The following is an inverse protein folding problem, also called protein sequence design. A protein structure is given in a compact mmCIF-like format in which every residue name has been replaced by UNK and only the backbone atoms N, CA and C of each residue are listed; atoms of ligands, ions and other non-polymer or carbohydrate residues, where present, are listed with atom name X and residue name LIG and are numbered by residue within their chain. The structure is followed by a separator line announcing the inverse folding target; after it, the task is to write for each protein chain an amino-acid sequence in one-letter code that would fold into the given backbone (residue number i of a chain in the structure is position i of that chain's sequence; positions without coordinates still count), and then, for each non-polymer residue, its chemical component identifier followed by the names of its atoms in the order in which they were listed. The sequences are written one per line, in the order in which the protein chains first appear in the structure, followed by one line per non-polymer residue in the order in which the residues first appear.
data_IF_828072412443
#
_entry.id   IF_828072412443
#
_cell.length_a   1.000
_cell.length_b   1.000
_cell.length_c   1.000
_cell.angle_alpha   90.00
_cell.angle_beta   90.00
_cell.angle_gamma   90.00
#
_symmetry.space_group_name_H-M   'P 1'
#
loop_
_entity.id
_entity.type
_entity.pdbx_description
1 polymer ?
#
# COMPACT_ATOMS: atom_id res chain seq x y z
N UNK A 1 -1.11 -21.77 11.51
CA UNK A 1 -1.62 -20.00 11.60
C UNK A 1 -2.62 -19.90 9.98
N UNK A 2 -3.24 -19.50 9.67
CA UNK A 2 -3.49 -19.26 8.41
C UNK A 2 -2.91 -18.24 7.59
N UNK A 3 -1.93 -18.78 6.41
CA UNK A 3 -0.95 -17.46 5.78
C UNK A 3 -1.92 -16.10 5.57
N UNK A 4 -1.54 -15.27 6.16
CA UNK A 4 -1.79 -13.48 5.71
C UNK A 4 -1.49 -13.84 4.20
N UNK A 5 -2.21 -13.00 2.96
CA UNK A 5 -1.44 -12.29 1.96
C UNK A 5 -2.16 -11.20 1.76
N UNK A 6 -1.31 -10.11 1.79
CA UNK A 6 -1.65 -9.12 1.34
C UNK A 6 -1.19 -7.98 0.28
N UNK A 7 -1.52 -7.45 -0.86
CA UNK A 7 -1.08 -6.59 -1.53
C UNK A 7 -1.24 -4.64 -1.16
N UNK A 8 -0.51 -3.62 -2.02
CA UNK A 8 -0.86 -2.67 -2.03
C UNK A 8 -0.12 -1.83 -2.92
N UNK A 9 -0.26 -0.61 -2.85
CA UNK A 9 0.70 -0.12 -3.77
C UNK A 9 1.34 1.27 -3.22
N UNK A 10 2.69 1.39 -4.40
CA UNK A 10 3.18 2.75 -4.07
C UNK A 10 3.01 3.53 -5.62
N UNK A 11 1.88 4.68 -4.92
CA UNK A 11 1.29 5.71 -5.02
C UNK A 11 2.59 6.87 -5.12
N UNK A 12 2.89 7.53 -6.52
CA UNK A 12 3.89 8.60 -6.81
C UNK A 12 3.20 9.86 -7.74
N UNK A 13 3.39 10.61 -7.29
CA UNK A 13 3.35 11.93 -8.06
C UNK A 13 4.50 12.35 -9.00
N UNK A 14 4.35 12.87 -9.78
CA UNK A 14 6.01 13.92 -10.59
C UNK A 14 5.15 14.99 -11.19
N UNK A 15 6.23 16.15 -10.27
CA UNK A 15 6.14 17.75 -10.32
C UNK A 15 7.50 18.26 -10.69
N UNK A 16 7.80 18.89 -12.41
CA UNK A 16 8.92 19.37 -11.94
C UNK A 16 9.84 18.58 -12.64
N UNK A 17 11.14 18.69 -11.58
CA UNK A 17 12.30 17.18 -11.82
C UNK A 17 11.94 16.60 -10.01
N UNK A 18 10.77 16.80 -9.37
CA UNK A 18 10.91 15.93 -8.46
C UNK A 18 9.78 14.90 -8.22
N UNK A 19 9.80 13.66 -7.62
CA UNK A 19 8.71 12.48 -7.33
C UNK A 19 8.29 12.34 -5.96
N UNK A 20 6.89 12.14 -5.72
CA UNK A 20 7.09 12.30 -4.26
C UNK A 20 5.93 10.86 -4.68
N UNK A 21 6.02 10.41 -3.11
CA UNK A 21 5.68 8.91 -2.86
C UNK A 21 4.37 9.66 -1.49
N UNK A 22 3.32 8.55 -1.88
CA UNK A 22 2.60 8.44 -0.46
C UNK A 22 2.68 7.75 0.32
N UNK A 23 2.97 8.55 1.73
CA UNK A 23 2.97 7.70 2.47
C UNK A 23 2.00 7.53 3.44
N UNK A 24 1.65 6.23 4.29
CA UNK A 24 0.79 6.49 5.54
C UNK A 24 1.46 6.60 6.97
N UNK A 25 0.95 7.42 7.79
CA UNK A 25 1.45 7.23 9.28
C UNK A 25 0.77 6.54 10.34
N UNK A 26 0.98 5.45 10.55
CA UNK A 26 -0.18 4.63 11.60
C UNK A 26 -0.21 4.98 12.72
N UNK A 27 -0.72 4.46 13.55
CA UNK A 27 -1.00 4.57 15.00
C UNK A 27 0.02 4.11 16.29
N UNK A 28 0.34 2.94 15.39
CA UNK A 28 1.24 2.29 15.85
C UNK A 28 2.75 2.87 15.56
N UNK A 29 3.22 4.20 14.95
CA UNK A 29 4.15 5.27 15.10
C UNK A 29 5.37 4.86 13.92
N UNK A 30 5.06 4.20 12.51
CA UNK A 30 5.66 4.19 11.61
C UNK A 30 4.80 4.38 10.53
N UNK A 31 5.64 4.37 9.50
CA UNK A 31 5.20 4.75 8.04
C UNK A 31 5.77 3.80 7.04
N UNK A 32 4.35 3.43 6.30
CA UNK A 32 4.14 2.43 5.04
C UNK A 32 3.47 2.90 3.97
N UNK A 33 3.46 2.44 3.07
CA UNK A 33 2.71 2.18 1.54
C UNK A 33 1.28 2.11 2.20
N UNK A 34 0.18 2.58 1.19
CA UNK A 34 -0.80 2.02 1.47
C UNK A 34 -1.05 0.60 0.85
N UNK A 35 -1.37 -0.33 1.52
CA UNK A 35 -1.54 -1.54 1.77
C UNK A 35 -2.83 -2.73 2.68
N UNK A 36 -3.00 -3.36 2.20
CA UNK A 36 -4.60 -4.23 2.30
C UNK A 36 -4.74 -5.44 2.35
N UNK A 37 -5.10 -6.30 3.11
CA UNK A 37 -5.70 -8.11 2.68
C UNK A 37 -6.19 -8.28 1.65
N UNK A 38 -5.85 -9.04 0.89
CA UNK A 38 -6.42 -9.44 -0.02
C UNK A 38 -7.68 -10.17 0.55
N UNK A 39 -8.75 -9.76 -0.19
CA UNK A 39 -10.31 -10.38 -0.04
C UNK A 39 -10.32 -11.66 -0.15
N UNK A 40 -11.40 -12.06 0.07
CA UNK A 40 -12.16 -13.79 -0.82
C UNK A 40 -12.72 -13.25 -1.96
N UNK A 41 -11.86 -13.76 -3.37
CA UNK A 41 -12.09 -13.74 -4.56
C UNK A 41 -11.39 -12.58 -5.56
N UNK A 42 -10.75 -11.76 -4.91
CA UNK A 42 -9.67 -10.74 -5.42
C UNK A 42 -8.46 -11.72 -6.01
N UNK A 43 -8.33 -11.04 -7.50
CA UNK A 43 -6.54 -10.78 -7.61
C UNK A 43 -5.93 -9.93 -7.03
N UNK A 44 -4.63 -9.97 -7.04
CA UNK A 44 -3.41 -8.95 -6.76
C UNK A 44 -4.02 -7.52 -6.71
N UNK A 45 -3.79 -7.15 -8.32
CA UNK A 45 -4.05 -6.07 -8.58
C UNK A 45 -5.99 -5.34 -8.37
N UNK A 46 -6.42 -6.27 -8.02
CA UNK A 46 -8.40 -6.14 -7.47
C UNK A 46 -8.24 -5.06 -6.12
N UNK A 47 -6.85 -5.68 -5.41
CA UNK A 47 -6.86 -5.31 -3.68
C UNK A 47 -6.41 -3.79 -3.77
#
# INVERSE_FOLDING_TARGET
MPLEKSAGAVIFSRSDKKIEYLLLHYQAGHWDFPKGNIEKGEKLEET
#
